data_IF_309180558019
#
_entry.id   IF_309180558019
#
_cell.length_a   1.000
_cell.length_b   1.000
_cell.length_c   1.000
_cell.angle_alpha   90.00
_cell.angle_beta   90.00
_cell.angle_gamma   90.00
#
_symmetry.space_group_name_H-M   'P 1'
#
loop_
_entity.id
_entity.type
_entity.pdbx_description
1 polymer ?
#
# COMPACT_ATOMS: atom_id res chain seq x y z
N UNK A 1 -24.41 49.31 78.22
CA UNK A 1 -23.35 48.95 77.63
C UNK A 1 -24.16 47.46 77.76
N UNK A 2 -24.05 47.28 76.79
CA UNK A 2 -24.38 45.42 76.03
C UNK A 2 -23.56 44.76 75.22
N UNK A 3 -23.40 43.65 75.73
CA UNK A 3 -22.53 42.34 75.52
C UNK A 3 -23.50 41.95 74.59
N UNK A 4 -22.69 41.58 72.86
CA UNK A 4 -23.04 40.86 71.95
C UNK A 4 -22.58 39.79 71.90
N UNK A 5 -22.68 38.58 71.99
CA UNK A 5 -22.61 37.68 71.74
C UNK A 5 -22.61 37.29 69.74
N UNK A 6 -21.39 36.77 69.94
CA UNK A 6 -21.60 36.17 68.22
C UNK A 6 -21.18 34.42 68.33
N UNK A 7 -22.31 34.20 67.81
CA UNK A 7 -22.25 32.35 67.39
C UNK A 7 -22.27 32.34 66.32
N UNK A 8 -20.89 31.42 66.37
CA UNK A 8 -20.07 30.70 65.26
C UNK A 8 -20.77 29.33 64.62
N UNK A 9 -21.45 29.80 63.58
CA UNK A 9 -22.24 28.53 62.86
C UNK A 9 -21.04 27.58 62.21
N UNK A 10 -20.75 26.89 62.73
CA UNK A 10 -19.64 25.49 61.99
C UNK A 10 -20.43 24.40 60.93
N UNK A 11 -20.18 25.35 59.49
CA UNK A 11 -21.15 24.83 58.15
C UNK A 11 -20.18 23.46 58.37
N UNK A 12 -20.52 22.18 57.52
CA UNK A 12 -19.93 21.16 57.53
C UNK A 12 -19.79 20.98 56.30
N UNK A 13 -18.81 21.29 55.53
CA UNK A 13 -18.87 20.66 53.91
C UNK A 13 -18.90 19.49 53.58
N UNK A 14 -19.72 18.58 53.09
CA UNK A 14 -19.90 17.45 52.60
C UNK A 14 -19.60 17.09 51.46
N UNK A 15 -18.34 16.94 51.11
CA UNK A 15 -17.41 16.47 49.76
C UNK A 15 -18.21 15.61 49.07
N UNK A 16 -19.17 15.34 48.38
CA UNK A 16 -19.57 13.90 48.21
C UNK A 16 -19.12 13.37 46.59
N UNK A 17 -18.01 12.54 46.54
CA UNK A 17 -17.24 12.18 45.82
C UNK A 17 -18.18 11.54 44.46
N UNK A 18 -18.12 12.20 43.43
CA UNK A 18 -18.85 11.71 42.71
C UNK A 18 -17.81 11.03 41.61
N UNK A 19 -18.01 9.23 42.21
CA UNK A 19 -16.85 8.43 41.15
C UNK A 19 -18.15 7.99 39.77
N UNK A 20 -17.68 8.90 38.83
CA UNK A 20 -18.19 8.41 37.52
C UNK A 20 -18.02 7.18 37.05
N UNK A 21 -19.07 6.70 36.47
CA UNK A 21 -18.13 5.17 35.67
C UNK A 21 -16.50 5.57 35.14
N UNK A 22 -15.86 4.43 35.01
CA UNK A 22 -14.62 4.21 34.67
C UNK A 22 -15.15 4.23 33.15
N UNK A 23 -14.43 4.91 32.03
CA UNK A 23 -14.84 4.12 31.10
C UNK A 23 -14.55 2.70 30.29
N UNK A 24 -15.64 2.34 29.86
CA UNK A 24 -15.20 0.75 30.25
C UNK A 24 -14.27 0.38 29.35
N UNK A 25 -13.13 -0.73 29.56
CA UNK A 25 -12.01 -0.86 29.00
C UNK A 25 -12.58 -0.82 27.59
N UNK A 26 -11.93 -0.30 26.59
CA UNK A 26 -11.90 -0.53 25.58
C UNK A 26 -10.96 -1.88 25.04
N UNK A 27 -11.96 -3.09 24.56
CA UNK A 27 -11.59 -4.00 24.05
C UNK A 27 -10.13 -3.59 23.06
N UNK A 28 -8.96 -4.00 24.32
CA UNK A 28 -7.77 -3.72 22.70
C UNK A 28 -7.47 -5.03 21.90
N UNK A 29 -7.98 -4.77 20.76
CA UNK A 29 -7.70 -5.19 19.43
C UNK A 29 -6.15 -5.84 19.22
N UNK A 30 -6.49 -7.56 19.29
CA UNK A 30 -5.21 -7.78 18.96
C UNK A 30 -4.88 -7.89 17.51
N UNK A 31 -3.28 -7.56 17.28
CA UNK A 31 -3.06 -7.15 15.93
C UNK A 31 -3.01 -8.49 15.15
N UNK A 32 -4.09 -9.54 15.12
CA UNK A 32 -4.37 -10.00 14.13
C UNK A 32 -6.18 -9.20 13.68
N UNK A 33 -6.45 -9.21 14.77
CA UNK A 33 -7.99 -8.51 14.79
C UNK A 33 -7.56 -7.54 13.71
N UNK A 34 -6.79 -6.12 14.13
CA UNK A 34 -6.44 -5.26 13.33
C UNK A 34 -6.25 -5.55 12.10
N UNK A 35 -5.31 -6.47 11.41
CA UNK A 35 -4.70 -6.76 10.36
C UNK A 35 -6.28 -7.46 9.66
N UNK A 36 -6.75 -8.19 10.05
CA UNK A 36 -8.23 -8.90 9.74
C UNK A 36 -9.07 -7.55 9.21
N UNK A 37 -9.13 -6.78 10.02
CA UNK A 37 -10.05 -5.46 9.77
C UNK A 37 -9.77 -4.41 8.60
N UNK A 38 -8.27 -4.54 8.44
CA UNK A 38 -8.00 -4.01 7.60
C UNK A 38 -7.65 -4.67 6.13
N UNK A 39 -7.48 -6.24 6.04
CA UNK A 39 -8.06 -6.78 4.87
C UNK A 39 -9.58 -6.55 4.83
N UNK A 40 -10.40 -6.36 5.72
CA UNK A 40 -11.72 -6.53 5.10
C UNK A 40 -11.86 -5.02 4.77
N UNK A 41 -11.00 -3.85 4.56
CA UNK A 41 -10.92 -2.77 4.44
C UNK A 41 -10.92 -2.61 3.02
N UNK A 42 -9.51 -3.64 2.79
CA UNK A 42 -9.09 -3.55 1.12
C UNK A 42 -9.58 -4.57 0.31
N UNK A 43 -10.34 -5.16 0.96
CA UNK A 43 -11.58 -6.44 -0.02
C UNK A 43 -12.56 -5.23 -0.25
N UNK A 44 -13.09 -4.59 0.77
CA UNK A 44 -14.68 -3.99 0.43
C UNK A 44 -14.33 -2.88 -0.93
N UNK A 45 -13.26 -2.24 -0.79
CA UNK A 45 -12.64 -1.37 -1.85
C UNK A 45 -12.11 -2.19 -2.96
N UNK A 46 -12.08 -2.84 -3.01
CA UNK A 46 -11.86 -3.64 -4.79
C UNK A 46 -12.94 -4.15 -4.75
N UNK A 47 -14.28 -4.92 -4.24
CA UNK A 47 -15.41 -5.27 -4.88
C UNK A 47 -16.22 -4.13 -5.49
N UNK A 48 -16.28 -3.31 -4.11
CA UNK A 48 -16.57 -1.47 -5.23
C UNK A 48 -16.09 -0.77 -6.28
N UNK A 49 -15.21 -1.69 -6.49
CA UNK A 49 -14.40 -1.35 -7.64
C UNK A 49 -14.00 0.56 -7.61
N UNK A 50 -14.03 0.79 -6.33
CA UNK A 50 -13.42 2.39 -6.20
C UNK A 50 -12.48 3.59 -6.79
N UNK A 51 -11.35 2.14 -6.95
CA UNK A 51 -10.17 2.37 -7.82
C UNK A 51 -10.88 2.53 -9.30
N UNK A 52 -11.80 2.17 -9.93
CA UNK A 52 -12.10 2.99 -11.09
C UNK A 52 -13.05 4.16 -10.90
N UNK A 53 -13.12 5.01 -10.14
CA UNK A 53 -14.09 6.04 -9.68
C UNK A 53 -12.91 7.44 -10.08
N UNK A 54 -11.98 7.20 -10.10
CA UNK A 54 -10.49 7.95 -10.24
C UNK A 54 -9.73 7.85 -11.58
N UNK A 55 -9.35 8.99 -11.94
CA UNK A 55 -7.69 9.21 -12.45
C UNK A 55 -7.02 9.79 -11.97
N UNK A 56 -5.33 9.65 -12.52
CA UNK A 56 -4.69 10.38 -11.45
C UNK A 56 -3.73 10.59 -12.62
N UNK A 57 -2.63 11.58 -12.19
CA UNK A 57 -1.40 11.56 -12.92
C UNK A 57 0.09 10.77 -12.05
N UNK A 58 0.54 9.82 -12.74
CA UNK A 58 1.73 8.71 -12.05
C UNK A 58 3.21 9.32 -12.45
N UNK A 59 3.95 10.15 -11.91
CA UNK A 59 5.23 10.49 -12.12
C UNK A 59 5.88 8.66 -11.67
N UNK A 60 6.69 8.29 -12.91
CA UNK A 60 7.53 7.38 -12.89
C UNK A 60 8.73 7.61 -12.89
N UNK A 61 9.90 7.44 -11.77
CA UNK A 61 11.47 7.51 -11.77
C UNK A 61 11.84 6.32 -11.87
N UNK A 62 12.93 6.05 -12.52
CA UNK A 62 13.80 4.72 -12.97
C UNK A 62 15.45 5.04 -12.91
N UNK A 63 15.90 4.60 -11.20
CA UNK A 63 17.44 5.01 -11.43
C UNK A 63 18.18 3.55 -11.65
N UNK A 64 19.49 3.53 -12.75
CA UNK A 64 19.96 2.18 -12.30
C UNK A 64 21.31 2.83 -11.34
N UNK A 65 21.15 1.49 -10.56
CA UNK A 65 22.67 1.98 -9.75
C UNK A 65 24.10 1.22 -10.13
N UNK A 66 24.94 1.32 -9.81
CA UNK A 66 26.43 0.81 -9.58
C UNK A 66 26.67 0.05 -8.58
N UNK A 67 28.01 -0.45 -8.49
CA UNK A 67 28.17 -1.35 -7.02
C UNK A 67 28.21 -0.58 -6.29
N UNK A 68 28.61 0.58 -6.24
CA UNK A 68 28.46 1.17 -4.55
C UNK A 68 27.23 2.14 -4.34
N UNK A 69 26.20 1.81 -5.14
CA UNK A 69 24.40 2.40 -4.98
C UNK A 69 24.60 3.99 -5.26
N UNK A 70 25.65 4.33 -6.48
CA UNK A 70 25.50 5.82 -6.89
C UNK A 70 24.24 5.59 -8.05
N UNK A 71 24.24 6.36 -8.42
CA UNK A 71 23.11 6.28 -9.72
C UNK A 71 24.11 7.03 -10.81
N UNK A 72 24.01 5.66 -11.94
CA UNK A 72 24.54 6.06 -13.23
C UNK A 72 23.51 5.86 -14.15
N UNK A 73 22.24 5.87 -14.02
CA UNK A 73 21.12 6.67 -15.44
C UNK A 73 19.53 6.55 -14.75
N UNK A 74 19.39 7.90 -14.83
CA UNK A 74 17.71 8.07 -14.52
C UNK A 74 16.95 8.49 -15.61
N UNK A 75 15.77 7.20 -15.74
CA UNK A 75 14.94 7.67 -16.64
C UNK A 75 13.74 7.93 -15.75
N UNK A 76 12.46 8.99 -16.64
CA UNK A 76 11.60 9.70 -16.79
C UNK A 76 10.43 9.56 -17.22
N UNK A 77 9.28 8.81 -16.62
CA UNK A 77 8.28 8.64 -17.39
C UNK A 77 6.88 9.44 -16.64
N UNK A 78 5.88 10.04 -17.37
CA UNK A 78 4.37 10.35 -16.77
C UNK A 78 3.57 9.74 -18.12
N UNK A 79 2.51 9.18 -16.88
CA UNK A 79 1.34 8.12 -16.72
C UNK A 79 0.17 8.94 -16.65
N UNK A 80 -0.76 8.93 -17.35
CA UNK A 80 -2.18 8.89 -16.92
C UNK A 80 -2.69 7.80 -16.72
N UNK A 81 -3.07 7.77 -15.76
CA UNK A 81 -4.02 6.66 -15.11
C UNK A 81 -5.92 6.85 -14.89
N UNK A 82 -6.43 5.88 -15.51
CA UNK A 82 -7.53 6.03 -15.96
C UNK A 82 -8.47 4.35 -15.76
N UNK A 83 -9.58 4.59 -15.58
CA UNK A 83 -10.50 3.20 -16.36
C UNK A 83 -10.81 2.96 -17.31
N UNK A 84 -10.42 2.05 -18.38
CA UNK A 84 -10.75 1.70 -19.68
C UNK A 84 -11.31 0.13 -20.04
N UNK A 85 -12.12 -0.04 -20.27
CA UNK A 85 -13.13 -1.03 -20.31
C UNK A 85 -13.05 -2.37 -19.20
N UNK A 86 -13.23 -1.22 -17.86
CA UNK A 86 -13.21 -1.32 -16.52
C UNK A 86 -12.47 -2.05 -15.59
N UNK A 87 -11.17 -1.51 -16.34
CA UNK A 87 -9.86 -2.40 -16.02
C UNK A 87 -8.59 -0.53 -15.53
N UNK A 88 -8.12 -0.16 -14.67
CA UNK A 88 -7.37 0.62 -14.93
C UNK A 88 -6.51 0.18 -15.69
N UNK A 89 -6.06 1.26 -16.23
CA UNK A 89 -5.26 1.51 -17.51
C UNK A 89 -4.04 2.72 -17.51
N UNK A 90 -2.61 2.96 -17.91
CA UNK A 90 -2.03 3.71 -17.07
C UNK A 90 -1.31 3.99 -18.80
N UNK A 91 -1.58 5.00 -19.34
CA UNK A 91 -1.06 5.16 -20.34
C UNK A 91 -0.27 6.74 -20.72
N UNK A 92 1.04 6.55 -21.16
CA UNK A 92 2.23 6.79 -21.38
C UNK A 92 2.12 8.27 -21.61
N UNK A 93 2.34 9.38 -20.98
CA UNK A 93 2.15 10.65 -22.00
C UNK A 93 2.99 11.84 -21.80
N UNK A 94 4.15 11.64 -21.14
CA UNK A 94 5.40 12.04 -21.11
C UNK A 94 7.07 11.22 -20.85
N UNK A 95 8.02 11.26 -21.46
CA UNK A 95 9.12 10.75 -21.47
C UNK A 95 10.32 11.66 -20.92
N UNK A 96 10.86 11.74 -20.27
CA UNK A 96 12.09 12.32 -19.75
C UNK A 96 11.83 13.93 -19.45
N UNK A 97 10.19 14.03 -19.09
CA UNK A 97 9.96 15.51 -18.94
C UNK A 97 9.02 15.97 -20.19
N UNK A 98 9.38 15.63 -21.43
CA UNK A 98 8.90 16.10 -22.87
C UNK A 98 7.51 15.15 -22.88
N UNK A 99 6.52 15.99 -23.77
CA UNK A 99 5.31 15.12 -24.54
C UNK A 99 6.14 13.95 -25.40
N UNK A 100 5.33 13.13 -25.59
CA UNK A 100 5.47 11.92 -27.14
C UNK A 100 5.68 12.34 -28.12
N UNK A 101 6.85 11.96 -28.49
CA UNK A 101 6.91 12.45 -30.26
C UNK A 101 6.18 11.05 -30.95
N UNK A 102 6.50 11.74 -32.11
CA UNK A 102 5.04 10.53 -33.06
C UNK A 102 5.19 9.16 -33.37
N UNK A 103 6.64 9.02 -32.57
CA UNK A 103 7.27 7.21 -32.67
C UNK A 103 6.51 6.80 -31.39
N UNK A 104 6.79 7.55 -29.91
CA UNK A 104 6.71 6.69 -28.77
C UNK A 104 4.98 6.80 -28.77
N UNK A 105 4.15 7.74 -29.02
CA UNK A 105 2.69 8.24 -29.53
C UNK A 105 1.79 6.86 -30.10
N UNK A 106 2.15 6.42 -31.27
CA UNK A 106 2.20 5.33 -31.80
C UNK A 106 2.19 3.81 -31.59
N UNK A 107 3.75 3.62 -30.58
CA UNK A 107 3.80 2.57 -29.82
C UNK A 107 2.95 2.48 -28.42
N UNK A 108 2.30 3.51 -28.06
CA UNK A 108 1.60 4.02 -27.10
C UNK A 108 0.49 3.17 -27.40
N UNK A 109 -0.35 3.79 -28.49
CA UNK A 109 -1.87 3.63 -29.07
C UNK A 109 -1.84 2.17 -29.40
N UNK A 110 -0.79 1.81 -30.14
CA UNK A 110 -0.68 -0.01 -30.26
C UNK A 110 -0.73 -1.07 -28.69
N UNK A 111 0.10 -0.03 -27.44
CA UNK A 111 -0.05 -0.49 -26.27
C UNK A 111 -1.31 -0.72 -25.84
N UNK A 112 -2.17 0.28 -26.10
CA UNK A 112 -3.52 0.72 -25.68
C UNK A 112 -4.72 0.16 -26.34
N UNK A 113 -4.68 -0.36 -27.61
CA UNK A 113 -5.21 -1.42 -28.62
C UNK A 113 -5.47 -2.46 -28.03
N UNK A 114 -3.88 -3.38 -28.32
CA UNK A 114 -3.57 -4.44 -27.48
C UNK A 114 -4.22 -4.56 -26.23
N UNK A 115 -4.11 -3.26 -25.16
CA UNK A 115 -4.75 -3.87 -23.97
C UNK A 115 -6.39 -4.22 -23.91
N UNK A 116 -7.04 -3.14 -24.51
CA UNK A 116 -8.48 -3.52 -24.90
C UNK A 116 -8.79 -4.97 -25.33
N UNK A 117 -8.24 -5.18 -26.24
CA UNK A 117 -8.31 -6.63 -26.98
C UNK A 117 -8.01 -7.97 -26.05
N UNK A 118 -7.01 -7.58 -25.19
CA UNK A 118 -6.72 -8.31 -24.40
C UNK A 118 -7.69 -8.52 -23.14
N UNK A 119 -8.27 -7.62 -22.84
CA UNK A 119 -9.26 -7.53 -21.41
C UNK A 119 -10.39 -8.03 -22.07
N UNK A 120 -10.72 -7.58 -23.47
CA UNK A 120 -11.89 -8.44 -24.22
C UNK A 120 -12.04 -9.56 -24.23
N UNK A 121 -11.16 -10.22 -24.46
CA UNK A 121 -10.72 -11.88 -24.50
C UNK A 121 -10.86 -12.43 -23.51
N UNK A 122 -10.41 -11.71 -22.31
CA UNK A 122 -10.52 -12.24 -21.24
C UNK A 122 -11.85 -12.66 -20.68
N UNK A 123 -12.67 -11.00 -20.56
CA UNK A 123 -14.10 -11.18 -20.36
C UNK A 123 -15.29 -12.19 -21.26
N UNK A 124 -14.47 -12.53 -22.58
CA UNK A 124 -15.29 -13.40 -23.19
C UNK A 124 -15.49 -14.79 -22.97
N UNK A 125 -13.72 -14.94 -21.98
CA UNK A 125 -13.55 -16.20 -21.61
C UNK A 125 -14.11 -16.58 -20.19
N UNK A 126 -15.19 -15.44 -19.58
CA UNK A 126 -14.80 -15.63 -18.05
C UNK A 126 -13.72 -15.14 -17.36
N UNK A 127 -12.78 -14.71 -17.84
CA UNK A 127 -11.47 -14.75 -16.59
C UNK A 127 -11.67 -13.24 -15.90
N UNK A 128 -10.64 -13.36 -15.43
CA UNK A 128 -10.03 -11.50 -14.30
C UNK A 128 -9.84 -10.94 -15.70
N UNK A 129 -11.00 -10.23 -15.97
CA UNK A 129 -9.96 -8.60 -16.91
C UNK A 129 -8.78 -8.07 -16.67
N UNK A 130 -8.35 -7.72 -15.42
CA UNK A 130 -7.41 -7.68 -15.23
C UNK A 130 -6.12 -8.51 -15.10
N UNK A 131 -6.43 -9.39 -15.70
CA UNK A 131 -5.33 -11.15 -16.07
C UNK A 131 -4.79 -11.41 -14.40
N UNK A 132 -4.47 -12.33 -15.10
CA UNK A 132 -2.87 -13.25 -13.73
C UNK A 132 -1.70 -12.52 -13.98
N UNK A 133 -1.99 -12.06 -12.83
CA UNK A 133 -0.57 -11.52 -12.72
C UNK A 133 0.34 -11.88 -11.39
N UNK A 134 1.26 -12.87 -11.94
CA UNK A 134 2.19 -13.77 -11.23
C UNK A 134 3.06 -12.98 -10.34
N UNK A 135 3.03 -11.81 -10.28
CA UNK A 135 3.54 -10.55 -9.19
C UNK A 135 2.92 -9.81 -8.62
N UNK A 136 1.40 -10.17 -8.47
CA UNK A 136 0.80 -9.16 -8.30
C UNK A 136 0.86 -9.12 -6.49
N UNK A 137 0.97 -8.75 -5.42
CA UNK A 137 0.31 -8.96 -4.30
C UNK A 137 -0.61 -8.14 -3.75
N UNK A 138 -1.77 -8.87 -3.51
CA UNK A 138 -3.08 -8.17 -2.83
C UNK A 138 -3.03 -8.51 -1.29
N UNK A 139 -3.21 -7.59 -0.57
CA UNK A 139 -2.93 -7.50 0.93
C UNK A 139 -4.65 -8.01 1.29
N UNK A 140 -4.68 -9.36 0.94
CA UNK A 140 -5.76 -10.43 1.77
C UNK A 140 -5.21 -11.55 2.61
N UNK A 141 -6.41 -12.32 2.95
CA UNK A 141 -6.86 -13.80 3.83
C UNK A 141 -4.81 -14.22 3.47
N UNK A 142 -5.01 -14.44 2.13
CA UNK A 142 -3.65 -15.27 1.70
C UNK A 142 -2.39 -14.53 2.33
N UNK A 143 -1.86 -13.31 1.84
CA UNK A 143 -0.95 -12.50 2.61
C UNK A 143 -0.82 -12.48 4.05
N UNK A 144 -1.90 -12.58 4.68
CA UNK A 144 -2.16 -12.41 5.98
C UNK A 144 -1.48 -13.68 6.52
N UNK A 145 -1.82 -15.16 5.75
CA UNK A 145 -1.58 -15.98 6.87
C UNK A 145 -0.23 -16.45 6.76
N UNK A 146 0.73 -16.08 5.56
CA UNK A 146 2.07 -16.03 5.85
C UNK A 146 2.92 -15.92 7.24
N UNK A 147 2.11 -14.26 8.11
CA UNK A 147 2.99 -13.69 8.92
C UNK A 147 2.36 -13.79 10.09
N UNK A 148 2.36 -13.47 11.23
CA UNK A 148 2.80 -13.48 12.39
C UNK A 148 2.92 -12.19 12.84
N UNK A 149 2.27 -10.84 13.75
CA UNK A 149 2.26 -9.59 13.80
C UNK A 149 2.33 -9.33 15.37
N UNK A 150 3.02 -7.92 15.66
CA UNK A 150 2.84 -8.16 16.68
C UNK A 150 2.78 -6.07 16.80
N UNK A 151 1.97 -5.51 17.38
CA UNK A 151 2.18 -4.03 17.54
C UNK A 151 3.13 -3.46 18.40
N UNK A 152 3.97 -2.60 17.69
CA UNK A 152 5.26 -2.13 18.41
C UNK A 152 5.16 -0.95 18.57
N UNK A 153 3.99 -0.20 18.49
CA UNK A 153 3.93 1.47 18.90
C UNK A 153 2.56 1.96 17.94
N UNK A 154 2.60 3.25 17.65
CA UNK A 154 1.42 3.73 16.91
C UNK A 154 2.44 5.54 16.30
N UNK A 155 2.06 5.86 15.52
CA UNK A 155 2.42 6.83 14.52
C UNK A 155 1.57 7.60 14.20
N UNK A 156 1.93 8.81 13.43
CA UNK A 156 0.51 10.04 12.61
C UNK A 156 1.53 9.53 11.46
N UNK A 157 0.75 9.32 10.73
CA UNK A 157 1.32 9.02 9.28
C UNK A 157 -0.06 9.94 8.20
N UNK A 158 0.34 11.11 7.72
CA UNK A 158 -0.02 11.90 6.94
C UNK A 158 -1.90 12.56 7.53
N UNK A 159 -1.27 12.94 8.74
CA UNK A 159 -2.31 12.99 9.90
C UNK A 159 -3.53 12.11 10.08
N UNK A 160 -3.50 10.78 9.83
CA UNK A 160 -3.86 10.04 10.50
C UNK A 160 -3.03 8.82 11.97
N UNK A 161 -4.22 9.06 12.88
CA UNK A 161 -3.02 7.82 14.13
C UNK A 161 -3.04 6.69 13.30
N UNK A 162 -1.93 5.69 13.72
CA UNK A 162 -1.74 4.43 13.11
C UNK A 162 -1.33 3.37 14.04
N UNK A 163 -1.82 2.42 14.07
CA UNK A 163 -1.03 1.22 14.77
C UNK A 163 -0.22 1.28 13.96
N UNK A 164 1.72 0.43 14.55
CA UNK A 164 2.58 0.28 13.85
C UNK A 164 2.84 -0.85 14.56
N UNK A 165 2.51 -1.85 13.19
CA UNK A 165 2.31 -3.02 13.24
C UNK A 165 3.62 -4.02 12.53
N UNK A 166 4.39 -4.99 13.25
CA UNK A 166 5.33 -5.02 12.41
C UNK A 166 4.46 -7.01 12.27
N UNK A 167 5.64 -7.21 11.09
CA UNK A 167 5.15 -8.62 10.32
C UNK A 167 6.41 -9.67 10.11
N UNK A 168 6.12 -10.73 10.52
CA UNK A 168 7.40 -11.78 9.84
C UNK A 168 6.66 -13.06 9.64
N UNK A 169 7.61 -13.31 8.92
CA UNK A 169 7.12 -15.03 8.47
C UNK A 169 6.96 -16.17 9.27
N UNK A 170 5.92 -16.78 9.61
CA UNK A 170 5.31 -17.42 10.08
C UNK A 170 6.79 -18.74 10.13
N UNK A 171 7.11 -19.38 11.02
CA UNK A 171 7.67 -20.64 11.12
C UNK A 171 6.91 -21.73 10.45
N UNK A 172 8.08 -22.53 9.73
CA UNK A 172 7.36 -23.86 9.03
C UNK A 172 7.52 -23.47 7.50
N UNK A 173 6.75 -24.37 6.86
CA UNK A 173 6.39 -24.41 5.13
C UNK A 173 4.79 -23.29 4.67
N UNK A 174 5.48 -22.34 4.70
CA UNK A 174 4.63 -21.05 3.60
C UNK A 174 4.28 -21.87 2.45
N UNK A 175 3.38 -21.07 1.80
CA UNK A 175 2.95 -21.67 0.46
C UNK A 175 3.61 -20.90 -0.61
N UNK A 176 4.13 -21.64 -1.48
CA UNK A 176 5.05 -21.11 -2.55
C UNK A 176 4.92 -21.53 -4.06
N UNK A 177 3.97 -21.17 -4.15
CA UNK A 177 2.37 -21.52 -5.69
C UNK A 177 3.58 -20.81 -6.84
N UNK A 178 3.64 -19.47 -6.43
CA UNK A 178 3.75 -18.76 -7.55
C UNK A 178 5.47 -17.73 -7.22
N UNK A 179 6.23 -16.97 -8.41
CA UNK A 179 7.50 -16.83 -7.75
C UNK A 179 7.70 -15.43 -6.64
N UNK A 180 6.78 -15.03 -6.57
CA UNK A 180 6.15 -13.75 -5.69
C UNK A 180 6.48 -14.21 -3.99
N UNK A 181 5.82 -15.51 -4.39
CA UNK A 181 5.66 -16.36 -2.92
C UNK A 181 7.30 -16.86 -2.31
N UNK A 182 8.33 -16.43 -3.04
CA UNK A 182 9.74 -17.18 -2.04
C UNK A 182 10.24 -15.21 -1.72
N UNK A 183 9.62 -14.47 -2.41
CA UNK A 183 9.65 -12.92 -1.91
C UNK A 183 9.26 -12.97 -0.37
N UNK A 184 8.20 -13.04 -0.40
CA UNK A 184 7.28 -12.65 0.53
C UNK A 184 7.47 -13.09 1.90
N UNK A 185 7.68 -14.92 1.52
CA UNK A 185 8.01 -15.56 2.59
C UNK A 185 9.30 -15.35 2.93
N UNK A 186 10.24 -14.78 2.43
CA UNK A 186 11.70 -14.40 3.08
C UNK A 186 11.33 -12.71 3.43
N UNK A 187 10.28 -12.16 3.60
CA UNK A 187 10.65 -10.62 3.77
C UNK A 187 9.72 -10.52 5.14
N UNK A 188 10.56 -9.45 5.84
CA UNK A 188 9.59 -8.50 7.42
C UNK A 188 9.59 -7.60 6.90
N UNK A 189 8.65 -6.66 7.72
CA UNK A 189 8.53 -5.30 7.44
C UNK A 189 7.51 -4.88 8.42
N UNK A 190 6.82 -3.88 8.32
CA UNK A 190 6.09 -2.97 9.30
C UNK A 190 4.72 -2.31 8.36
N UNK A 191 3.30 -2.65 8.89
CA UNK A 191 2.40 -1.65 8.49
C UNK A 191 1.72 -1.10 9.56
N UNK A 192 1.50 -0.07 9.04
CA UNK A 192 0.29 1.41 9.33
C UNK A 192 -0.73 1.31 9.06
N UNK A 193 -1.55 0.82 10.12
CA UNK A 193 -2.91 0.89 9.58
C UNK A 193 -3.97 2.05 10.59
N UNK A 194 -4.74 2.83 10.00
CA UNK A 194 -5.14 4.08 10.41
C UNK A 194 -6.17 3.15 11.80
N UNK A 195 -6.40 4.59 13.01
CA UNK A 195 -7.38 3.78 13.85
C UNK A 195 -8.57 4.02 13.72
N UNK A 196 -9.24 5.27 12.87
CA UNK A 196 -10.04 5.88 12.57
C UNK A 196 -11.04 4.53 11.45
N UNK A 197 -10.23 4.36 10.75
CA UNK A 197 -11.11 3.11 9.66
C UNK A 197 -10.36 1.96 9.14
N UNK A 198 -9.20 1.79 9.61
CA UNK A 198 -8.46 0.31 9.53
C UNK A 198 -8.05 0.36 7.99
N UNK A 199 -8.24 1.56 7.43
CA UNK A 199 -7.29 1.75 6.16
C UNK A 199 -5.63 1.54 6.52
N UNK A 200 -5.11 1.08 5.20
CA UNK A 200 -3.42 1.22 5.17
C UNK A 200 -2.76 2.11 4.81
N UNK A 201 -1.77 3.10 5.87
CA UNK A 201 -1.32 4.34 5.47
C UNK A 201 -0.02 4.18 4.82
N UNK A 202 0.64 3.00 4.96
CA UNK A 202 1.86 2.92 4.76
C UNK A 202 2.01 0.99 5.23
N UNK A 203 3.24 0.78 4.72
CA UNK A 203 3.41 -0.30 4.11
C UNK A 203 5.41 -0.23 4.03
N UNK A 204 5.96 -0.54 4.89
CA UNK A 204 7.32 -0.96 4.57
C UNK A 204 7.55 -2.59 4.33
N UNK A 205 8.76 -2.97 3.63
CA UNK A 205 9.19 -4.07 4.26
C UNK A 205 10.95 -4.20 3.30
N UNK A 206 11.32 -5.21 3.98
CA UNK A 206 12.78 -6.03 3.29
C UNK A 206 12.55 -7.14 3.70
N UNK A 207 13.82 -7.80 2.52
CA UNK A 207 13.82 -9.15 2.39
C UNK A 207 14.76 -9.28 3.50
N UNK A 208 14.49 -10.22 4.18
CA UNK A 208 15.69 -10.95 5.03
C UNK A 208 16.57 -11.86 5.02
N UNK A 209 16.18 -12.30 3.13
CA UNK A 209 17.34 -13.38 2.79
C UNK A 209 17.33 -13.02 1.09
N UNK A 210 18.35 -13.61 0.67
CA UNK A 210 18.31 -13.93 -0.44
C UNK A 210 17.81 -14.56 -1.41
N UNK A 211 16.85 -14.73 -2.68
CA UNK A 211 15.66 -15.83 -3.34
C UNK A 211 16.67 -15.92 -4.66
N UNK A 212 16.68 -17.56 -4.43
CA UNK A 212 16.97 -17.97 -6.19
C UNK A 212 15.94 -18.63 -6.82
N UNK A 213 15.59 -17.68 -8.12
CA UNK A 213 14.54 -18.44 -9.31
C UNK A 213 15.62 -19.75 -9.98
N UNK A 214 14.52 -20.43 -10.03
CA UNK A 214 14.98 -21.78 -10.91
C UNK A 214 16.24 -22.36 -10.17
N UNK A 215 16.83 -22.42 -9.01
CA UNK A 215 18.23 -23.26 -8.30
C UNK A 215 19.56 -22.00 -8.67
N UNK A 216 18.55 -20.55 -9.22
CA UNK A 216 19.77 -19.23 -9.07
C UNK A 216 19.91 -19.17 -10.94
N UNK A 217 19.70 -20.23 -11.87
CA UNK A 217 19.89 -20.50 -13.37
C UNK A 217 19.16 -19.00 -13.68
N UNK A 218 17.94 -18.98 -13.40
CA UNK A 218 16.99 -17.69 -13.67
C UNK A 218 17.06 -16.56 -13.45
N UNK A 219 17.76 -16.62 -12.15
CA UNK A 219 18.66 -15.21 -11.15
C UNK A 219 18.26 -15.56 -9.68
N UNK A 220 18.85 -14.65 -8.89
CA UNK A 220 19.41 -14.17 -7.59
C UNK A 220 18.37 -13.16 -6.94
N UNK A 221 17.50 -12.82 -6.51
CA UNK A 221 16.58 -11.23 -5.97
C UNK A 221 17.99 -11.61 -4.67
N UNK A 222 18.43 -10.28 -4.17
CA UNK A 222 19.01 -10.12 -3.03
C UNK A 222 19.24 -9.58 -2.20
N UNK A 223 18.88 -8.38 -2.15
CA UNK A 223 18.09 -7.56 -1.50
C UNK A 223 17.24 -6.48 -2.02
N UNK A 224 15.85 -6.32 -1.19
CA UNK A 224 14.81 -5.86 -1.98
C UNK A 224 14.07 -4.87 -0.71
N UNK A 225 14.02 -3.50 -0.99
CA UNK A 225 13.60 -2.60 0.41
C UNK A 225 12.21 -2.06 -0.79
N UNK A 226 11.08 -2.13 0.36
CA UNK A 226 10.10 -1.18 -0.55
C UNK A 226 9.57 -0.49 0.57
N UNK A 227 9.01 0.49 -0.15
CA UNK A 227 8.23 1.12 0.94
C UNK A 227 6.72 2.04 -0.15
N UNK A 228 5.24 1.54 0.33
CA UNK A 228 3.99 2.35 -0.35
C UNK A 228 3.65 2.94 0.79
N UNK A 229 3.11 4.22 -0.13
CA UNK A 229 2.52 4.75 0.98
C UNK A 229 1.13 5.29 0.74
N UNK A 230 -0.35 5.65 1.28
CA UNK A 230 -1.24 5.93 0.91
C UNK A 230 -1.80 6.80 1.72
N UNK A 231 -2.76 7.76 1.09
CA UNK A 231 -3.65 8.94 1.53
C UNK A 231 -5.17 8.31 1.25
N UNK A 232 -5.92 8.63 2.38
CA UNK A 232 -7.34 8.46 2.12
C UNK A 232 -7.70 9.68 1.16
N UNK A 233 -8.54 9.23 0.13
CA UNK A 233 -8.80 10.18 -0.89
C UNK A 233 -10.21 9.80 -1.25
N UNK A 234 -11.03 10.73 -0.16
CA UNK A 234 -12.57 10.39 -0.41
C UNK A 234 -13.06 9.27 0.26
N UNK A 235 -13.60 8.10 -0.20
CA UNK A 235 -13.95 6.98 0.64
C UNK A 235 -12.95 6.13 0.29
N UNK A 236 -11.54 6.11 -0.28
CA UNK A 236 -10.38 5.02 -1.04
C UNK A 236 -9.58 5.24 -0.28
N UNK A 237 -8.28 4.34 0.22
CA UNK A 237 -6.88 4.67 0.48
C UNK A 237 -6.31 4.49 -0.91
N UNK A 238 -6.08 5.62 -1.69
CA UNK A 238 -5.28 5.49 -2.67
C UNK A 238 -3.56 5.71 -2.54
N UNK A 239 -3.07 4.85 -3.55
CA UNK A 239 -1.17 5.27 -3.70
C UNK A 239 -1.18 6.78 -3.65
N UNK A 240 -0.11 6.95 -3.09
CA UNK A 240 0.93 8.35 -2.92
C UNK A 240 2.06 8.14 -3.92
N UNK A 241 2.72 7.37 -2.92
CA UNK A 241 4.32 6.96 -3.51
C UNK A 241 4.45 5.36 -2.83
N UNK A 242 5.11 4.84 -4.05
CA UNK A 242 6.05 3.40 -3.95
C UNK A 242 7.38 3.98 -4.17
N UNK A 243 8.01 3.49 -3.70
CA UNK A 243 9.45 3.41 -3.47
C UNK A 243 10.30 1.73 -3.49
N UNK A 244 10.61 1.23 -4.29
CA UNK A 244 11.22 0.27 -4.46
C UNK A 244 12.91 -0.07 -4.69
N UNK A 245 13.15 -0.66 -3.82
CA UNK A 245 15.00 -0.30 -4.40
C UNK A 245 15.04 -2.17 -4.42
N UNK A 246 15.79 -2.24 -6.14
CA UNK A 246 15.98 -3.96 -6.37
C UNK A 246 17.62 -4.22 -6.41
N UNK A 247 17.95 -5.06 -6.30
CA UNK A 247 19.45 -6.26 -6.58
C UNK A 247 19.25 -7.19 -6.82
N UNK A 248 19.07 -7.64 -8.34
CA UNK A 248 18.81 -8.57 -8.66
C UNK A 248 20.30 -9.58 -9.71
N UNK A 249 20.93 -10.57 -9.30
CA UNK A 249 21.09 -11.24 -10.59
C UNK A 249 21.23 -11.76 -11.62
N UNK A 250 21.24 -12.03 -12.80
CA UNK A 250 20.71 -12.68 -13.52
C UNK A 250 22.06 -12.93 -14.08
N UNK A 251 22.16 -14.53 -13.81
CA UNK A 251 23.82 -15.43 -14.24
C UNK A 251 24.65 -14.41 -14.00
N UNK A 252 25.19 -13.65 -14.57
CA UNK A 252 26.93 -12.90 -14.25
C UNK A 252 26.63 -11.50 -14.39
N UNK A 253 25.26 -10.71 -14.80
CA UNK A 253 24.81 -9.60 -14.59
C UNK A 253 24.43 -9.45 -13.59
N UNK A 254 24.55 -7.93 -12.69
CA UNK A 254 23.74 -7.63 -11.28
C UNK A 254 23.01 -5.85 -11.83
N UNK A 255 22.30 -6.67 -11.64
CA UNK A 255 20.86 -5.06 -12.07
C UNK A 255 20.35 -4.67 -10.90
N UNK A 256 21.30 -3.62 -10.69
CA UNK A 256 20.74 -2.90 -8.86
C UNK A 256 19.72 -1.50 -9.92
N UNK A 257 18.27 -1.31 -9.15
CA UNK A 257 17.80 -0.35 -9.75
C UNK A 257 16.62 0.19 -8.78
N UNK A 258 16.43 1.41 -8.46
CA UNK A 258 15.34 1.75 -7.86
C UNK A 258 14.45 2.42 -8.15
N UNK A 259 13.20 2.36 -8.01
CA UNK A 259 11.56 2.64 -9.17
C UNK A 259 11.24 3.18 -8.17
N UNK A 260 10.96 5.11 -8.15
CA UNK A 260 9.85 5.38 -7.13
C UNK A 260 8.61 5.48 -8.36
N UNK A 261 7.53 5.84 -7.81
CA UNK A 261 6.37 6.23 -8.51
C UNK A 261 5.77 7.00 -7.62
N UNK A 262 5.27 8.09 -7.78
CA UNK A 262 4.31 8.92 -7.30
C UNK A 262 3.16 9.44 -8.00
N UNK A 263 1.97 9.33 -7.04
CA UNK A 263 0.46 9.60 -7.73
C UNK A 263 0.22 10.90 -7.12
N UNK A 264 -0.48 11.93 -8.10
CA UNK A 264 -0.65 12.97 -8.01
C UNK A 264 -2.33 13.34 -8.66
N UNK A 265 -2.91 14.66 -8.83
CA UNK A 265 -3.77 14.97 -9.43
C UNK A 265 -5.10 13.86 -9.04
N UNK A 266 -5.16 13.54 -8.31
CA UNK A 266 -6.57 12.56 -8.33
C UNK A 266 -7.66 13.16 -8.63
N UNK A 267 -8.55 12.97 -9.83
CA UNK A 267 -9.54 13.64 -9.86
C UNK A 267 -10.91 12.35 -9.70
N UNK A 268 -11.78 12.76 -9.50
CA UNK A 268 -13.31 12.12 -9.49
C UNK A 268 -14.25 12.49 -10.74
N UNK A 269 -14.07 10.90 -11.29
CA UNK A 269 -14.33 10.53 -13.09
C UNK A 269 -16.33 10.95 -12.61
N UNK A 270 -16.84 11.33 -13.66
CA UNK A 270 -18.38 11.47 -13.73
C UNK A 270 -18.80 10.14 -13.95
N UNK A 271 -19.77 10.02 -13.25
CA UNK A 271 -20.33 8.44 -13.11
C UNK A 271 -20.84 8.21 -14.40
N UNK A 272 -20.88 8.51 -15.73
CA UNK A 272 -21.65 8.38 -16.77
C UNK A 272 -20.01 7.48 -17.88
N UNK A 273 -18.99 8.13 -16.89
CA UNK A 273 -17.87 7.49 -17.39
C UNK A 273 -17.42 6.05 -17.31
N UNK A 274 -18.28 5.60 -16.35
CA UNK A 274 -17.70 4.61 -15.25
C UNK A 274 -18.81 3.43 -16.25
N UNK A 275 -19.74 3.33 -17.26
CA UNK A 275 -20.02 2.06 -17.91
C UNK A 275 -19.44 2.43 -19.14
#
# INVERSE_FOLDING_TARGET
>A
MKLLSGAYIAGTVTVALVIGPLPASGQVLSPHAIIDLAVDRAEEQRMLQTDLAYEAIVEVTTEQLDGDGAIKKTELATFRQYPLEGVVYEEMIAKEGELLDADDTRSEQERRDKFIKEVRERRDKGEDPRGDDENRVDFNEEFVSRYDFWIVGEAVINDYLCWVIELKPRNGDLPARRRIDDALNNSTGRIWVSQDDYGVARIEFEMAKSVRFWGGIAGTLRNTVGRFEFVRYGSIWAPTTIDIRLDLRILFKNIRRRVVREWGDYTLLPAAELE
#
